data_IF_950327519671
#
_entry.id   IF_950327519671
#
_cell.length_a   1.000
_cell.length_b   1.000
_cell.length_c   1.000
_cell.angle_alpha   90.00
_cell.angle_beta   90.00
_cell.angle_gamma   90.00
#
_symmetry.space_group_name_H-M   'P 1'
#
loop_
_entity.id
_entity.type
_entity.pdbx_description
1 polymer ?
#
# COMPACT_ATOMS: atom_id res chain seq x y z
N UNK A 1 -0.60 -33.61 0.12
CA UNK A 1 -1.69 -32.35 -1.15
C UNK A 1 -1.96 -31.02 0.10
N UNK A 2 -1.26 -30.20 -0.36
CA UNK A 2 -1.77 -29.30 0.66
C UNK A 2 -3.05 -28.20 0.19
N UNK A 3 -3.69 -27.68 1.02
CA UNK A 3 -4.48 -26.77 1.42
C UNK A 3 -5.01 -26.36 0.04
N UNK A 4 -3.66 -25.48 -0.50
CA UNK A 4 -4.04 -24.43 -1.68
C UNK A 4 -3.96 -25.42 -2.93
N UNK A 5 -3.12 -26.46 -2.82
CA UNK A 5 -3.37 -27.34 -4.20
C UNK A 5 -4.53 -27.58 -4.33
N UNK A 6 -5.49 -28.11 -3.60
CA UNK A 6 -6.52 -29.17 -3.85
C UNK A 6 -7.51 -27.63 -4.16
N UNK A 7 -7.59 -26.60 -3.21
CA UNK A 7 -8.75 -25.74 -3.65
C UNK A 7 -8.00 -24.84 -5.22
N UNK A 8 -7.08 -25.01 -5.85
CA UNK A 8 -6.11 -24.21 -6.92
C UNK A 8 -7.29 -25.73 -8.00
N UNK A 9 -6.89 -26.49 -7.77
CA UNK A 9 -7.62 -27.78 -8.47
C UNK A 9 -9.56 -27.71 -8.76
N UNK A 10 -10.25 -27.46 -7.52
CA UNK A 10 -11.34 -27.60 -7.51
C UNK A 10 -12.25 -26.45 -7.85
N UNK A 11 -11.08 -24.98 -7.74
CA UNK A 11 -11.94 -24.23 -8.37
C UNK A 11 -11.29 -23.32 -9.70
N UNK A 12 -9.84 -23.67 -10.03
CA UNK A 12 -9.34 -23.38 -11.26
C UNK A 12 -8.83 -24.47 -12.08
N UNK A 13 -9.90 -25.30 -12.05
CA UNK A 13 -9.58 -26.97 -12.92
C UNK A 13 -9.04 -26.37 -14.58
N UNK A 14 -9.35 -25.29 -15.31
CA UNK A 14 -8.33 -25.11 -16.23
C UNK A 14 -7.35 -24.63 -15.89
N UNK A 15 -6.27 -24.21 -15.15
CA UNK A 15 -5.84 -23.65 -14.88
C UNK A 15 -5.64 -22.19 -14.41
N UNK A 16 -4.98 -21.55 -13.86
CA UNK A 16 -4.71 -19.95 -13.44
C UNK A 16 -3.94 -19.09 -14.53
N UNK A 17 -4.04 -18.23 -14.78
CA UNK A 17 -3.71 -17.19 -15.83
C UNK A 17 -2.49 -16.38 -14.79
N UNK A 18 -1.77 -15.99 -15.50
CA UNK A 18 -0.52 -15.49 -14.87
C UNK A 18 -0.42 -13.96 -15.49
N UNK A 19 -0.95 -12.88 -15.23
CA UNK A 19 -0.64 -11.54 -16.12
C UNK A 19 0.11 -10.56 -14.91
N UNK A 20 0.74 -9.89 -15.71
CA UNK A 20 1.34 -8.32 -14.87
C UNK A 20 0.49 -7.94 -14.72
N UNK A 21 1.00 -7.18 -13.37
CA UNK A 21 0.38 -6.09 -12.44
C UNK A 21 -0.42 -4.80 -13.19
N UNK A 22 0.84 -4.66 -13.98
CA UNK A 22 0.11 -3.14 -14.93
C UNK A 22 -1.09 -3.76 -15.77
N UNK A 23 -1.56 -4.90 -15.83
CA UNK A 23 -2.68 -5.63 -16.80
C UNK A 23 -3.94 -5.38 -16.04
N UNK A 24 -3.64 -5.54 -14.64
CA UNK A 24 -4.89 -5.09 -14.01
C UNK A 24 -4.96 -4.00 -12.44
N UNK A 25 -3.68 -2.78 -12.66
CA UNK A 25 -3.64 -2.08 -12.14
C UNK A 25 -2.75 -1.06 -12.43
N UNK A 26 -2.75 0.51 -11.99
CA UNK A 26 -2.13 1.52 -12.70
C UNK A 26 -1.10 1.35 -10.92
N UNK A 27 0.04 1.22 -11.30
CA UNK A 27 0.96 0.81 -10.01
C UNK A 27 1.92 1.96 -10.33
N UNK A 28 1.87 2.69 -9.47
CA UNK A 28 2.99 4.23 -9.01
C UNK A 28 4.25 4.22 -7.83
N UNK A 29 4.91 4.76 -7.85
CA UNK A 29 5.92 4.95 -6.54
C UNK A 29 5.27 5.96 -5.92
N UNK A 30 5.06 6.31 -4.75
CA UNK A 30 4.57 7.23 -3.98
C UNK A 30 6.30 8.35 -3.52
N UNK A 31 5.96 8.82 -3.02
CA UNK A 31 7.28 10.18 -2.31
C UNK A 31 7.86 9.50 -1.39
N UNK A 32 8.89 9.67 -1.53
CA UNK A 32 9.89 9.26 0.03
C UNK A 32 10.02 10.73 1.00
N UNK A 33 9.60 10.14 1.95
CA UNK A 33 9.46 11.27 3.29
C UNK A 33 10.12 10.29 4.91
N UNK A 34 10.23 10.74 5.58
CA UNK A 34 11.09 10.74 7.03
C UNK A 34 10.09 11.31 8.49
N UNK A 35 10.66 10.87 9.07
CA UNK A 35 10.10 11.89 10.46
C UNK A 35 10.30 13.32 10.48
N UNK A 36 11.24 13.11 9.89
CA UNK A 36 11.78 14.75 9.64
C UNK A 36 11.14 16.08 9.09
N UNK A 37 9.98 14.79 8.39
CA UNK A 37 9.13 15.87 7.04
C UNK A 37 8.03 16.12 7.45
N UNK A 38 7.72 15.68 9.13
CA UNK A 38 6.27 15.91 9.95
C UNK A 38 5.85 17.25 9.33
N UNK A 39 5.11 17.54 9.38
CA UNK A 39 4.41 18.76 9.52
C UNK A 39 3.16 18.48 10.77
N UNK A 40 2.54 19.66 11.51
CA UNK A 40 1.40 19.92 12.01
C UNK A 40 0.14 19.85 11.35
N UNK A 41 0.01 20.28 10.22
CA UNK A 41 -1.37 20.51 9.04
C UNK A 41 -0.52 20.25 7.96
N UNK A 42 -1.08 19.74 7.37
CA UNK A 42 -0.23 19.08 5.27
C UNK A 42 -1.49 17.59 5.12
N UNK A 43 -1.21 17.33 4.16
CA UNK A 43 -1.57 15.97 3.66
C UNK A 43 -1.09 15.10 4.57
N UNK A 44 -2.03 13.86 4.98
CA UNK A 44 -2.34 13.15 6.11
C UNK A 44 -1.31 12.00 5.40
N UNK A 45 -0.65 11.39 5.97
CA UNK A 45 0.46 10.41 5.95
C UNK A 45 -0.13 9.12 7.18
N UNK A 46 0.68 8.22 6.45
CA UNK A 46 1.21 6.60 7.50
C UNK A 46 2.63 6.80 7.07
N UNK A 47 3.35 6.71 7.55
CA UNK A 47 4.65 5.85 8.07
C UNK A 47 4.58 4.68 8.80
N UNK A 48 5.23 3.55 7.51
CA UNK A 48 5.07 2.00 7.70
C UNK A 48 5.64 1.44 9.86
N UNK A 49 6.43 2.41 10.29
CA UNK A 49 6.44 2.30 11.53
C UNK A 49 5.33 2.17 12.68
N UNK A 50 4.33 3.34 12.26
CA UNK A 50 3.05 3.75 12.51
C UNK A 50 2.12 2.93 12.90
N UNK A 51 2.34 1.95 11.54
CA UNK A 51 1.23 0.69 11.53
C UNK A 51 1.36 -0.36 12.30
N UNK A 52 2.74 -0.40 12.74
CA UNK A 52 2.66 -1.73 14.07
C UNK A 52 3.06 -0.83 15.44
N UNK A 53 2.75 0.09 15.23
CA UNK A 53 3.14 0.96 17.04
C UNK A 53 1.66 1.60 17.50
N UNK A 54 0.97 2.60 16.54
CA UNK A 54 0.34 3.29 17.04
C UNK A 54 -1.14 3.24 16.37
N UNK A 55 -1.39 2.52 15.12
CA UNK A 55 -2.40 1.85 14.68
C UNK A 55 -3.25 0.62 15.07
N UNK A 56 -4.58 0.39 15.61
CA UNK A 56 -5.04 -0.44 15.47
C UNK A 56 -5.27 -1.45 14.54
N UNK A 57 -6.26 -2.29 14.35
CA UNK A 57 -6.38 -3.25 12.90
C UNK A 57 -7.72 -2.21 12.08
N UNK A 58 -8.22 -1.64 12.63
CA UNK A 58 -9.15 -0.44 11.91
C UNK A 58 -8.52 0.63 12.36
N UNK A 59 -8.31 1.73 10.85
CA UNK A 59 -8.38 3.23 11.32
C UNK A 59 -9.35 4.04 10.42
N UNK A 60 -9.66 5.15 10.82
CA UNK A 60 -10.32 5.88 10.07
C UNK A 60 -9.72 7.33 9.50
N UNK A 61 -8.88 8.11 10.69
CA UNK A 61 -7.79 8.89 10.48
C UNK A 61 -6.43 9.04 10.37
N UNK A 62 -5.60 9.86 10.34
CA UNK A 62 -4.33 9.40 10.13
C UNK A 62 -4.29 10.74 11.54
N UNK A 63 -2.65 10.01 11.92
CA UNK A 63 -1.91 11.12 13.38
C UNK A 63 -0.87 11.99 13.05
N UNK A 64 -0.29 11.88 11.59
CA UNK A 64 1.00 12.01 11.10
C UNK A 64 0.43 13.13 9.63
N UNK A 65 1.17 14.19 9.30
CA UNK A 65 1.37 15.28 7.88
C UNK A 65 2.32 15.31 7.31
N UNK A 66 2.25 15.27 6.37
CA UNK A 66 3.52 16.07 5.01
C UNK A 66 2.97 16.88 4.54
N UNK A 67 4.23 17.92 4.28
CA UNK A 67 3.56 18.91 3.61
C UNK A 67 3.33 18.33 2.05
N UNK A 68 2.23 19.31 1.66
CA UNK A 68 1.86 19.10 0.42
C UNK A 68 3.30 18.72 -0.96
N UNK A 69 3.93 19.77 -0.93
CA UNK A 69 5.27 19.25 -1.85
C UNK A 69 5.77 18.42 -2.13
N UNK A 70 5.93 17.72 -0.52
CA UNK A 70 6.34 16.18 -0.18
C UNK A 70 5.35 15.24 -0.43
N UNK A 71 4.37 15.46 -0.52
CA UNK A 71 2.90 14.24 -0.99
C UNK A 71 2.60 14.51 -2.78
N UNK A 72 3.22 15.84 -3.14
CA UNK A 72 3.27 15.73 -4.97
C UNK A 72 4.41 14.84 -5.72
N UNK A 73 5.55 14.05 -5.01
CA UNK A 73 6.89 13.36 -5.26
C UNK A 73 6.09 12.30 -5.93
N UNK A 74 5.26 11.90 -6.65
CA UNK A 74 4.62 10.85 -7.48
C UNK A 74 5.76 10.74 -8.31
N UNK A 75 6.91 9.44 -8.37
CA UNK A 75 7.42 9.10 -9.60
C UNK A 75 6.52 8.17 -10.42
N UNK A 76 6.08 9.59 -11.75
CA UNK A 76 5.02 8.96 -12.85
C UNK A 76 5.65 7.87 -13.20
N UNK A 77 6.63 7.10 -13.36
CA UNK A 77 7.61 6.54 -14.39
C UNK A 77 7.71 6.98 -15.67
#
# INVERSE_FOLDING_TARGET
MMKLEKMIHELCPNGIEYKKLSEVASVFRGGNFQKKDYVENGTPCIHYGQIYTQYNLFLDKTISFISDEKAENVDEG
#
